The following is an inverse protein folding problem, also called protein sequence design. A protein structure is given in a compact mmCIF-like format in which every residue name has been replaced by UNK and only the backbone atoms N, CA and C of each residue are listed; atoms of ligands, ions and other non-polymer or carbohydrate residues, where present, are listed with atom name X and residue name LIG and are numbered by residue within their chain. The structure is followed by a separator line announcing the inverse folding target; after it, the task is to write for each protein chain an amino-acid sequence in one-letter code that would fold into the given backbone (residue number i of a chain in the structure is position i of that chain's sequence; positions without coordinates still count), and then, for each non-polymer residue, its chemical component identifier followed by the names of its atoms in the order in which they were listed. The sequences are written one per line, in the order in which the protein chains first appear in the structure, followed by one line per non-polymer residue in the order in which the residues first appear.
data_IF_971795064258
#
_entry.id   IF_971795064258
#
_cell.length_a   1.000
_cell.length_b   1.000
_cell.length_c   1.000
_cell.angle_alpha   90.00
_cell.angle_beta   90.00
_cell.angle_gamma   90.00
#
_symmetry.space_group_name_H-M   'P 1'
#
loop_
_entity.id
_entity.type
_entity.pdbx_description
1 polymer ?
#
# COMPACT_ATOMS: atom_id res chain seq x y z
N UNK A 1 -2.46 -16.18 -17.73
CA UNK A 1 -3.45 -15.66 -16.65
C UNK A 1 -3.75 -13.96 -16.96
N UNK A 2 -2.70 -13.31 -15.98
CA UNK A 2 -2.59 -11.96 -16.07
C UNK A 2 -3.22 -11.09 -17.01
N UNK A 3 -2.42 -11.20 -18.10
CA UNK A 3 -2.71 -10.65 -19.80
C UNK A 3 -4.55 -10.92 -20.19
N UNK A 4 -4.72 -12.18 -19.34
CA UNK A 4 -6.33 -12.42 -19.43
C UNK A 4 -7.44 -11.31 -19.06
N UNK A 5 -7.33 -10.74 -17.83
CA UNK A 5 -7.39 -10.07 -16.99
C UNK A 5 -7.41 -8.90 -17.73
N UNK A 6 -6.27 -7.96 -17.52
CA UNK A 6 -5.93 -6.61 -18.61
C UNK A 6 -6.97 -6.77 -19.76
N UNK A 7 -6.56 -7.40 -20.95
CA UNK A 7 -6.89 -7.08 -22.20
C UNK A 7 -8.41 -8.13 -22.71
N UNK A 8 -9.02 -8.92 -21.72
CA UNK A 8 -10.67 -9.44 -22.21
C UNK A 8 -11.30 -9.24 -21.22
N UNK A 9 -11.06 -8.30 -19.81
CA UNK A 9 -12.04 -7.86 -19.27
C UNK A 9 -12.69 -6.92 -19.89
N UNK A 10 -13.78 -6.39 -19.84
CA UNK A 10 -14.33 -5.25 -19.72
C UNK A 10 -14.68 -4.38 -18.69
N UNK A 11 -13.73 -3.14 -18.46
CA UNK A 11 -13.87 -2.46 -17.01
C UNK A 11 -14.63 -1.30 -17.05
N UNK A 12 -15.32 -0.79 -18.28
CA UNK A 12 -16.19 0.15 -18.88
C UNK A 12 -15.31 1.19 -19.18
N UNK A 13 -15.89 2.55 -19.65
CA UNK A 13 -15.34 3.52 -20.22
C UNK A 13 -15.27 4.48 -18.82
N UNK A 14 -15.76 4.85 -17.89
CA UNK A 14 -16.09 5.16 -16.76
C UNK A 14 -14.85 5.10 -15.43
N UNK A 15 -13.82 4.68 -15.98
CA UNK A 15 -12.82 3.62 -15.10
C UNK A 15 -11.71 4.76 -14.34
N UNK A 16 -11.71 5.17 -13.26
CA UNK A 16 -11.18 6.63 -12.92
C UNK A 16 -10.11 5.71 -12.29
N UNK A 17 -10.20 4.54 -11.82
CA UNK A 17 -8.49 3.86 -11.04
C UNK A 17 -8.99 1.99 -10.95
N UNK A 18 -7.71 1.27 -11.30
CA UNK A 18 -7.57 0.22 -11.58
C UNK A 18 -6.64 -0.51 -10.14
N UNK A 19 -7.08 -1.12 -9.29
CA UNK A 19 -6.24 -1.25 -8.26
C UNK A 19 -6.03 -3.04 -8.47
N UNK A 20 -4.24 -2.99 -8.48
CA UNK A 20 -3.74 -4.34 -8.82
C UNK A 20 -3.62 -4.93 -7.55
N UNK A 21 -4.34 -5.68 -7.08
CA UNK A 21 -3.31 -6.79 -6.06
C UNK A 21 -2.16 -7.92 -6.18
N UNK A 22 -0.93 -7.13 -6.20
CA UNK A 22 0.16 -8.37 -6.60
C UNK A 22 0.52 -9.10 -5.14
N UNK A 23 0.73 -10.66 -6.06
CA UNK A 23 1.82 -11.12 -4.90
C UNK A 23 2.62 -9.94 -3.96
N UNK A 24 3.45 -10.69 -2.91
CA UNK A 24 4.28 -10.18 -2.08
C UNK A 24 5.81 -10.42 -2.93
N UNK A 25 6.75 -9.87 -2.95
CA UNK A 25 8.08 -10.12 -3.09
C UNK A 25 8.45 -9.77 -4.98
N UNK A 26 9.55 -10.19 -4.88
CA UNK A 26 9.97 -10.03 -6.36
C UNK A 26 10.07 -10.82 -7.41
N UNK A 27 9.31 -11.52 -7.41
CA UNK A 27 8.70 -12.84 -8.68
C UNK A 27 8.59 -12.68 -9.86
N UNK A 28 8.99 -13.51 -10.93
CA UNK A 28 8.35 -12.99 -11.91
C UNK A 28 7.37 -12.63 -12.39
N UNK A 29 6.32 -12.79 -12.08
CA UNK A 29 4.73 -12.38 -11.64
C UNK A 29 4.65 -10.57 -11.83
N UNK A 30 5.80 -9.82 -10.84
CA UNK A 30 5.87 -8.64 -10.63
C UNK A 30 6.34 -8.17 -12.95
N UNK A 31 7.23 -9.17 -13.06
CA UNK A 31 7.89 -8.53 -14.46
C UNK A 31 7.24 -8.66 -15.29
N UNK A 32 5.99 -9.86 -15.29
CA UNK A 32 5.26 -10.44 -16.15
C UNK A 32 4.24 -9.15 -16.25
N UNK A 33 3.42 -8.72 -15.16
CA UNK A 33 2.68 -7.41 -14.63
C UNK A 33 3.37 -6.07 -15.86
N UNK A 34 4.50 -6.08 -15.16
CA UNK A 34 5.26 -4.63 -15.65
C UNK A 34 5.34 -4.72 -16.98
N UNK A 35 5.33 -5.99 -17.98
CA UNK A 35 5.08 -6.01 -19.22
C UNK A 35 4.14 -5.92 -20.18
N UNK A 36 2.83 -6.42 -19.12
CA UNK A 36 1.57 -6.18 -19.57
C UNK A 36 1.19 -4.75 -19.67
N UNK A 37 1.54 -4.14 -18.33
CA UNK A 37 1.01 -2.84 -18.32
C UNK A 37 2.24 -1.90 -18.76
N UNK A 38 2.79 -2.20 -19.90
CA UNK A 38 3.87 -1.18 -20.50
C UNK A 38 3.42 -1.01 -21.37
N UNK A 39 3.31 1.26 -21.66
CA UNK A 39 2.50 1.45 -22.38
C UNK A 39 0.79 2.33 -22.17
N UNK A 40 0.46 1.51 -21.04
CA UNK A 40 -0.87 2.15 -20.10
C UNK A 40 -0.15 3.78 -20.01
N UNK A 41 -0.93 4.30 -20.12
CA UNK A 41 -0.90 5.75 -19.20
C UNK A 41 -0.87 6.00 -17.77
N UNK A 42 -0.07 6.29 -16.79
CA UNK A 42 -0.50 6.50 -15.63
C UNK A 42 -0.32 5.61 -14.62
N UNK A 43 0.58 4.56 -14.60
CA UNK A 43 0.98 3.59 -13.72
C UNK A 43 1.71 4.25 -12.56
N UNK A 44 1.46 3.34 -11.40
CA UNK A 44 2.55 3.69 -9.96
C UNK A 44 1.83 2.89 -9.29
N UNK A 45 3.00 2.48 -8.06
CA UNK A 45 3.12 1.16 -6.99
C UNK A 45 2.59 2.27 -5.62
N UNK A 46 2.38 1.32 -4.97
CA UNK A 46 1.62 1.53 -3.65
C UNK A 46 2.32 0.47 -3.00
N UNK A 47 3.52 0.56 -1.95
CA UNK A 47 4.47 -0.29 -1.25
C UNK A 47 3.72 -0.70 0.32
N UNK A 48 3.22 -1.55 0.25
CA UNK A 48 2.68 -1.86 1.95
C UNK A 48 3.90 -2.51 2.92
N UNK A 49 4.31 -2.14 3.87
CA UNK A 49 5.09 -2.80 4.62
C UNK A 49 4.76 -2.69 5.63
N UNK A 50 5.08 -3.23 7.22
CA UNK A 50 4.91 -3.63 8.82
C UNK A 50 6.29 -3.27 9.27
N UNK A 51 5.84 -2.52 10.41
CA UNK A 51 7.17 -2.31 11.56
C UNK A 51 8.51 -2.73 11.56
N UNK A 52 8.10 -3.96 11.49
CA UNK A 52 9.33 -5.02 11.52
C UNK A 52 10.36 -5.03 10.71
N UNK A 53 11.56 -5.46 10.83
CA UNK A 53 12.93 -5.13 10.44
C UNK A 53 12.97 -5.96 8.99
N UNK A 54 12.72 -7.29 9.20
CA UNK A 54 12.17 -8.05 7.90
C UNK A 54 11.45 -7.54 7.00
N UNK A 55 10.46 -7.09 7.49
CA UNK A 55 9.38 -6.43 6.43
C UNK A 55 10.09 -5.34 5.35
N UNK A 56 10.79 -4.75 6.18
CA UNK A 56 11.76 -3.40 5.80
C UNK A 56 12.61 -4.06 4.83
N UNK A 57 13.64 -5.84 5.11
CA UNK A 57 14.23 -5.42 3.67
C UNK A 57 13.78 -5.62 2.67
N UNK A 58 12.56 -6.23 2.75
CA UNK A 58 11.74 -6.74 1.70
C UNK A 58 11.47 -5.58 0.90
N UNK A 59 10.81 -4.74 1.33
CA UNK A 59 10.40 -3.63 0.94
C UNK A 59 11.88 -3.02 0.31
N UNK A 60 12.92 -2.46 0.86
CA UNK A 60 13.88 -2.20 -0.35
C UNK A 60 14.24 -3.14 -1.30
N UNK A 61 14.08 -3.95 -1.36
CA UNK A 61 14.24 -4.95 -2.65
C UNK A 61 13.09 -4.72 -3.99
N UNK A 62 11.89 -4.68 -3.30
CA UNK A 62 10.89 -3.75 -3.92
C UNK A 62 11.05 -2.20 -4.52
N UNK A 63 11.48 -1.52 -3.74
CA UNK A 63 12.04 -0.38 -4.29
C UNK A 63 12.97 -0.14 -5.43
N UNK A 64 13.89 -1.24 -4.97
CA UNK A 64 14.87 -1.54 -6.12
C UNK A 64 14.40 -1.39 -7.38
N UNK A 65 13.06 -3.08 -7.51
CA UNK A 65 12.63 -3.41 -8.43
C UNK A 65 11.84 -2.72 -8.86
N UNK A 66 10.97 -1.33 -8.53
CA UNK A 66 10.12 -0.49 -9.07
C UNK A 66 11.45 0.67 -10.09
N UNK A 67 12.06 1.19 -9.31
CA UNK A 67 13.61 1.42 -10.08
C UNK A 67 13.95 1.00 -11.08
N UNK A 68 14.41 -0.44 -11.44
CA UNK A 68 14.71 -1.10 -12.04
C UNK A 68 14.00 -1.26 -13.19
N UNK A 69 12.48 -1.37 -12.98
CA UNK A 69 11.64 -1.24 -14.52
C UNK A 69 10.90 0.04 -14.64
N UNK A 70 10.95 1.00 -14.27
CA UNK A 70 10.94 2.68 -14.14
C UNK A 70 9.17 2.80 -13.72
N UNK A 71 8.76 2.16 -12.85
CA UNK A 71 7.38 1.97 -12.14
C UNK A 71 7.51 3.35 -11.22
N UNK A 72 7.10 4.11 -11.15
CA UNK A 72 6.50 5.82 -10.13
C UNK A 72 6.11 4.95 -8.88
N UNK A 73 6.99 5.24 -7.85
CA UNK A 73 6.57 4.62 -6.22
C UNK A 73 5.70 6.08 -5.99
N UNK A 74 4.02 5.71 -6.03
CA UNK A 74 3.35 6.94 -5.30
C UNK A 74 3.73 6.80 -4.09
N UNK A 75 4.05 5.69 -3.12
CA UNK A 75 4.45 5.86 -1.67
C UNK A 75 4.62 4.48 -0.78
N UNK A 76 4.89 4.55 0.81
CA UNK A 76 4.89 3.58 1.33
C UNK A 76 3.91 3.62 2.46
N UNK A 77 3.21 2.59 2.86
CA UNK A 77 1.97 2.79 3.89
C UNK A 77 3.15 1.72 4.64
N UNK A 78 3.19 2.16 5.91
CA UNK A 78 2.89 1.05 6.91
C UNK A 78 2.15 0.40 8.32
N UNK A 79 1.66 -0.59 7.81
CA UNK A 79 0.62 -1.43 7.72
C UNK A 79 0.79 -1.60 9.53
N UNK A 80 -0.05 -1.85 10.72
CA UNK A 80 -0.27 -2.79 11.43
C UNK A 80 0.84 -1.77 13.04
N UNK A 81 1.02 -0.52 12.65
CA UNK A 81 2.32 0.55 12.98
C UNK A 81 1.49 0.69 14.92
N UNK A 82 0.68 0.46 15.09
CA UNK A 82 -0.04 0.28 16.75
C UNK A 82 -0.92 -0.05 16.77
N UNK A 83 -1.22 -0.06 18.32
CA UNK A 83 -2.53 -0.59 18.71
C UNK A 83 -3.12 0.02 19.37
N UNK A 84 -4.08 0.73 19.63
CA UNK A 84 -4.96 1.73 20.41
C UNK A 84 -5.99 0.85 21.28
N UNK A 85 -5.84 0.31 22.41
CA UNK A 85 -6.53 -0.36 22.99
C UNK A 85 -7.76 0.24 23.20
N UNK A 86 -9.23 -0.24 22.96
CA UNK A 86 -10.38 -0.07 22.68
C UNK A 86 -11.13 0.18 24.31
N UNK A 87 -10.27 -0.22 25.54
CA UNK A 87 -10.79 0.44 26.82
C UNK A 87 -10.45 1.27 27.51
N UNK A 88 -8.93 1.36 27.54
CA UNK A 88 -8.12 2.13 28.04
C UNK A 88 -7.59 3.70 27.20
N UNK A 89 -7.79 3.41 25.64
CA UNK A 89 -7.28 4.48 24.88
C UNK A 89 -5.65 4.56 24.42
N UNK A 90 -4.90 3.74 25.56
CA UNK A 90 -3.70 4.17 25.02
C UNK A 90 -2.74 3.54 24.14
N UNK A 91 -2.15 4.12 23.54
CA UNK A 91 -1.51 3.61 21.85
C UNK A 91 -0.40 2.65 22.49
N UNK A 92 -0.19 1.25 22.17
CA UNK A 92 0.71 0.82 22.55
C UNK A 92 1.74 0.14 20.83
N UNK A 93 2.63 0.58 21.13
CA UNK A 93 3.79 0.14 19.87
C UNK A 93 3.85 -1.53 20.04
N UNK A 94 3.12 -2.45 19.14
CA UNK A 94 3.26 -3.74 19.23
C UNK A 94 4.51 -4.12 18.72
N UNK A 95 5.34 -3.26 17.69
CA UNK A 95 6.37 -3.95 17.01
C UNK A 95 7.39 -2.55 17.00
N UNK A 96 8.63 -2.69 18.16
CA UNK A 96 8.97 -1.26 18.38
C UNK A 96 9.95 -0.95 16.94
N UNK A 97 9.78 0.35 16.83
CA UNK A 97 10.73 0.61 15.85
C UNK A 97 11.89 0.96 16.02
N UNK A 98 13.20 0.11 15.87
CA UNK A 98 14.44 0.10 16.61
C UNK A 98 15.51 0.68 15.58
N UNK A 99 14.93 0.83 14.19
CA UNK A 99 15.91 1.82 13.08
C UNK A 99 15.01 2.95 12.96
N UNK A 100 13.71 2.78 13.31
CA UNK A 100 13.02 4.65 13.03
C UNK A 100 11.81 4.08 11.79
N UNK A 101 11.75 2.31 11.71
CA UNK A 101 10.51 1.93 10.80
C UNK A 101 10.55 2.60 9.47
N UNK A 102 9.46 2.37 8.08
CA UNK A 102 8.77 2.66 7.34
C UNK A 102 9.13 4.22 7.00
N UNK A 103 9.04 5.05 8.00
CA UNK A 103 9.17 6.80 7.58
C UNK A 103 10.72 7.07 7.53
N UNK A 104 11.34 6.32 8.32
CA UNK A 104 12.88 6.30 8.33
C UNK A 104 13.59 5.82 6.82
N UNK A 105 13.08 4.53 6.34
CA UNK A 105 13.56 3.90 5.55
C UNK A 105 12.94 4.67 4.20
N UNK A 106 12.14 5.44 4.47
CA UNK A 106 11.03 6.13 2.98
C UNK A 106 12.63 7.88 2.92
N UNK A 107 12.72 8.17 4.18
CA UNK A 107 13.70 9.36 3.64
C UNK A 107 15.32 8.93 3.64
N UNK A 108 15.55 8.03 3.37
CA UNK A 108 17.07 7.35 3.37
C UNK A 108 17.02 6.89 2.01
N UNK A 109 15.75 6.30 1.30
CA UNK A 109 15.99 6.08 -0.05
C UNK A 109 14.82 6.71 -1.16
N UNK A 110 14.87 8.04 -0.19
CA UNK A 110 14.20 9.01 -1.53
C UNK A 110 13.21 8.92 -1.43
N UNK A 111 11.84 8.27 -1.26
CA UNK A 111 10.39 8.06 -1.68
C UNK A 111 9.33 8.66 -0.66
N UNK A 112 8.51 8.51 -1.64
CA UNK A 112 7.18 9.00 -0.47
C UNK A 112 6.54 8.43 0.71
N UNK A 113 6.84 8.56 1.90
CA UNK A 113 6.25 8.17 3.26
C UNK A 113 4.38 8.73 3.02
N UNK A 114 3.40 7.78 2.90
CA UNK A 114 2.15 7.67 2.91
C UNK A 114 1.31 7.55 4.21
N UNK A 115 2.31 7.46 4.92
CA UNK A 115 1.62 7.54 6.23
C UNK A 115 1.60 5.55 7.15
N UNK A 116 1.08 5.35 8.37
CA UNK A 116 0.83 4.55 8.93
C UNK A 116 -0.49 3.69 9.50
N UNK A 117 -0.34 2.63 9.65
CA UNK A 117 -2.25 2.47 9.66
C UNK A 117 -1.96 1.50 11.10
N UNK A 118 -2.98 1.84 12.19
CA UNK A 118 -2.65 0.91 13.55
C UNK A 118 -3.48 -0.51 13.30
N UNK A 119 -3.46 -1.05 14.15
CA UNK A 119 -4.52 -2.77 14.34
C UNK A 119 -5.37 -2.42 14.84
N UNK A 120 -6.75 -2.67 13.83
CA UNK A 120 -7.96 -2.39 14.18
C UNK A 120 -8.68 -3.41 14.44
N UNK A 121 -9.33 -4.72 15.32
CA UNK A 121 -10.06 -5.89 15.08
C UNK A 121 -10.87 -5.46 14.59
N UNK A 122 -11.89 -4.19 14.51
CA UNK A 122 -13.44 -3.75 14.46
C UNK A 122 -12.87 -4.20 12.12
N UNK A 123 -12.00 -2.89 11.85
CA UNK A 123 -11.59 -3.50 10.13
C UNK A 123 -11.64 -5.35 10.23
N UNK A 124 -11.08 -6.17 10.86
CA UNK A 124 -10.91 -7.06 10.73
C UNK A 124 -12.00 -7.85 10.51
N UNK A 125 -13.06 -7.31 11.85
CA UNK A 125 -14.52 -8.30 11.56
C UNK A 125 -15.14 -8.16 10.05
N UNK A 126 -15.29 -6.66 10.13
CA UNK A 126 -15.82 -5.69 8.79
C UNK A 126 -15.20 -7.11 7.60
N UNK A 127 -14.27 -6.88 7.60
CA UNK A 127 -13.65 -7.85 6.27
C UNK A 127 -13.79 -9.31 6.18
N UNK A 128 -14.08 -9.70 7.54
CA UNK A 128 -14.46 -11.64 7.78
C UNK A 128 -15.99 -11.62 7.50
N UNK A 129 -17.11 -10.38 7.71
CA UNK A 129 -18.11 -10.68 7.54
C UNK A 129 -18.64 -10.00 6.02
N UNK A 130 -17.66 -9.41 5.30
CA UNK A 130 -17.85 -9.20 3.99
C UNK A 130 -18.48 -7.65 4.37
N UNK A 131 -18.28 -7.06 4.87
CA UNK A 131 -18.91 -5.38 5.30
C UNK A 131 -18.00 -4.56 5.47
N UNK A 132 -18.40 -3.38 5.19
CA UNK A 132 -17.26 -2.31 4.61
C UNK A 132 -16.99 -1.49 5.92
N UNK A 133 -15.32 -1.61 6.69
CA UNK A 133 -15.56 -0.85 7.78
C UNK A 133 -15.17 0.90 7.59
N UNK A 134 -15.55 1.50 6.28
CA UNK A 134 -15.16 2.75 6.13
C UNK A 134 -16.54 3.39 6.41
N UNK A 135 -17.81 2.68 6.95
CA UNK A 135 -18.95 3.14 7.63
C UNK A 135 -19.11 3.61 9.01
N UNK A 136 -17.61 2.92 10.03
CA UNK A 136 -17.36 2.89 11.12
C UNK A 136 -16.41 3.66 11.51
N UNK A 137 -16.48 5.19 11.68
CA UNK A 137 -15.37 5.60 11.86
C UNK A 137 -14.56 5.46 12.88
N UNK A 138 -12.68 4.89 12.83
CA UNK A 138 -11.97 4.62 13.53
C UNK A 138 -10.59 5.27 13.30
N UNK A 139 -9.81 5.40 14.67
CA UNK A 139 -8.29 5.77 14.34
C UNK A 139 -8.26 5.37 12.82
N UNK A 140 -8.38 3.90 12.48
CA UNK A 140 -7.66 3.43 11.46
C UNK A 140 -7.95 3.36 10.57
N UNK A 141 -9.54 3.66 9.99
CA UNK A 141 -10.49 4.23 9.08
C UNK A 141 -9.95 5.57 8.67
N UNK A 142 -9.75 6.72 9.76
CA UNK A 142 -8.91 7.72 9.44
C UNK A 142 -7.88 8.00 8.73
N UNK A 143 -6.97 7.39 9.34
CA UNK A 143 -5.85 6.78 8.18
C UNK A 143 -5.81 6.56 7.24
N UNK A 144 -6.10 5.63 6.97
CA UNK A 144 -6.71 4.99 5.77
C UNK A 144 -7.02 6.03 4.93
N UNK A 145 -7.69 6.96 4.83
CA UNK A 145 -8.87 7.75 4.52
C UNK A 145 -7.95 8.72 4.12
N UNK A 146 -6.73 9.34 5.31
CA UNK A 146 -5.80 10.52 5.01
C UNK A 146 -4.90 9.53 3.42
N UNK A 147 -4.24 8.38 3.97
CA UNK A 147 -3.67 7.70 3.08
C UNK A 147 -3.82 7.54 1.12
N UNK A 148 -5.58 7.25 1.53
CA UNK A 148 -5.96 7.33 -0.17
C UNK A 148 -6.54 8.74 -0.90
N UNK A 149 -6.39 9.99 0.44
CA UNK A 149 -6.08 11.16 -0.11
C UNK A 149 -4.71 11.69 -1.10
N UNK A 150 -3.78 11.41 -0.31
CA UNK A 150 -2.54 11.77 -0.57
C UNK A 150 -2.12 10.65 -1.98
N UNK A 151 -2.73 9.53 -2.23
CA UNK A 151 -2.39 8.69 -3.41
C UNK A 151 -3.20 9.58 -4.38
N UNK A 152 -4.34 9.76 -4.26
CA UNK A 152 -5.22 10.55 -5.34
C UNK A 152 -4.69 11.97 -5.50
N UNK A 153 -4.06 12.74 -4.74
CA UNK A 153 -2.79 13.46 -5.09
C UNK A 153 -1.90 13.51 -5.57
N UNK A 154 -1.55 12.37 -5.70
CA UNK A 154 -0.25 11.82 -6.50
C UNK A 154 -0.48 10.94 -7.75
N UNK A 155 -1.37 10.24 -7.86
CA UNK A 155 -1.96 10.30 -8.88
C UNK A 155 -2.49 11.14 -10.12
N UNK A 156 -2.92 12.26 -9.50
CA UNK A 156 -3.12 13.51 -10.63
C UNK A 156 -1.65 14.31 -10.76
N UNK A 157 -0.66 13.89 -10.68
CA UNK A 157 0.72 14.37 -10.77
C UNK A 157 1.16 13.09 -11.79
N UNK A 158 0.94 11.76 -11.79
CA UNK A 158 1.95 10.70 -12.95
C UNK A 158 0.96 11.44 -14.35
N UNK A 159 1.90 12.10 -14.90
CA UNK A 159 1.42 12.81 -16.34
C UNK A 159 1.88 11.51 -17.35
#
# INVERSE_FOLDING_TARGET
MIRQFLSEVDWGNDLEYLIIDTPPGTSDEHLSLVQYLKGLPQIGAIIVTTPQEVSLLDVRKEIDFCRKVNIPILGVVENMATFVCPKCTKPSEIFPKDSGGAEKMCLELDVPFLGSVPVDPLVTRHCDEGTSPINNPSPCVNAIQGIVQRIQERCSTLS
#
